data_IF_464732282459
#
_entry.id   IF_464732282459
#
_cell.length_a   1.000
_cell.length_b   1.000
_cell.length_c   1.000
_cell.angle_alpha   90.00
_cell.angle_beta   90.00
_cell.angle_gamma   90.00
#
_symmetry.space_group_name_H-M   'P 1'
#
loop_
_entity.id
_entity.type
_entity.pdbx_description
1 polymer ?
#
# COMPACT_ATOMS: atom_id res chain seq x y z
N UNK A 1 8.24 24.57 4.41
CA UNK A 1 8.97 24.49 3.13
C UNK A 1 8.41 23.97 2.12
N UNK A 2 7.50 24.01 1.88
CA UNK A 2 6.54 23.14 0.68
C UNK A 2 6.26 24.60 -0.12
N UNK A 3 6.44 25.76 0.50
CA UNK A 3 6.01 27.16 -0.12
C UNK A 3 7.30 27.49 -1.07
N UNK A 4 8.45 26.96 -0.53
CA UNK A 4 9.68 27.90 -0.91
C UNK A 4 10.76 26.69 -1.69
N UNK A 5 10.18 25.15 -1.35
CA UNK A 5 11.43 24.58 -2.20
C UNK A 5 10.46 23.88 -3.14
N UNK A 6 11.40 23.68 -4.24
CA UNK A 6 10.85 22.56 -5.49
C UNK A 6 10.77 21.09 -5.01
N UNK A 7 9.93 20.56 -5.78
CA UNK A 7 10.00 18.85 -5.67
C UNK A 7 11.45 18.35 -5.55
N UNK A 8 12.13 18.30 -6.59
CA UNK A 8 14.01 17.95 -5.67
C UNK A 8 14.42 18.45 -4.83
N UNK A 9 14.08 19.42 -4.45
CA UNK A 9 14.48 19.80 -2.92
C UNK A 9 13.86 19.26 -2.09
N UNK A 10 12.70 18.59 -1.90
CA UNK A 10 11.75 18.20 -0.99
C UNK A 10 12.53 16.84 -0.82
N UNK A 11 12.17 16.75 -1.83
CA UNK A 11 12.96 14.93 -2.00
C UNK A 11 14.17 14.76 -1.41
N UNK A 12 15.32 15.54 -1.21
CA UNK A 12 16.52 15.94 -1.07
C UNK A 12 16.42 15.83 0.55
N UNK A 13 15.87 16.77 1.01
CA UNK A 13 15.51 17.33 2.16
C UNK A 13 14.63 15.64 2.73
N UNK A 14 14.43 15.46 2.30
CA UNK A 14 13.44 13.97 3.28
C UNK A 14 14.49 12.55 3.02
N UNK A 15 15.20 12.66 2.06
CA UNK A 15 16.44 11.59 1.59
C UNK A 15 17.23 11.74 2.42
N UNK A 16 17.93 12.99 2.61
CA UNK A 16 19.15 13.36 3.56
C UNK A 16 18.99 13.70 5.17
N UNK A 17 18.06 14.04 4.87
CA UNK A 17 17.68 14.59 6.38
C UNK A 17 16.55 14.23 7.52
N UNK A 18 15.60 13.79 6.90
CA UNK A 18 14.40 14.03 7.37
C UNK A 18 14.16 12.39 7.99
N UNK A 19 14.26 11.66 6.78
CA UNK A 19 14.12 9.82 6.97
C UNK A 19 15.24 9.50 7.63
N UNK A 20 16.61 10.07 7.59
CA UNK A 20 17.89 9.84 8.39
C UNK A 20 17.40 10.29 10.03
N UNK A 21 16.68 11.36 9.94
CA UNK A 21 16.26 10.80 11.78
C UNK A 21 15.75 10.08 12.36
N UNK A 22 16.46 9.15 12.78
CA UNK A 22 16.00 7.82 13.58
C UNK A 22 15.33 8.42 14.99
N UNK A 23 15.20 9.49 15.34
CA UNK A 23 14.72 10.00 16.29
C UNK A 23 13.31 9.63 17.14
N UNK A 24 12.55 9.74 15.95
CA UNK A 24 11.40 9.49 16.25
C UNK A 24 10.72 8.53 15.64
N UNK A 25 11.53 7.21 15.52
CA UNK A 25 11.08 5.71 15.28
C UNK A 25 10.90 5.04 16.27
N UNK A 26 10.01 4.55 16.15
CA UNK A 26 9.78 3.56 17.52
C UNK A 26 10.59 2.02 17.32
N UNK A 27 10.79 1.57 16.35
CA UNK A 27 10.94 0.26 16.02
C UNK A 27 12.31 0.37 14.62
N UNK A 28 13.62 -0.12 14.75
CA UNK A 28 13.99 -0.81 13.35
C UNK A 28 13.56 -0.94 12.23
N UNK A 29 12.13 -1.52 12.38
CA UNK A 29 11.51 -1.74 10.97
C UNK A 29 10.46 -0.68 10.71
N UNK A 30 10.38 0.06 11.57
CA UNK A 30 9.68 1.51 11.07
C UNK A 30 10.26 2.38 9.92
N UNK A 31 10.00 1.97 8.62
CA UNK A 31 10.66 2.27 7.43
C UNK A 31 9.70 3.41 6.75
N UNK A 32 10.17 4.94 6.74
CA UNK A 32 9.39 5.60 5.74
C UNK A 32 9.69 5.03 4.09
N UNK A 33 8.96 4.85 3.76
CA UNK A 33 8.35 5.40 2.57
C UNK A 33 9.32 5.63 1.33
N UNK A 34 10.51 6.22 0.60
CA UNK A 34 11.16 6.66 -0.19
C UNK A 34 10.14 7.69 -1.61
N UNK A 35 10.62 8.77 -1.25
CA UNK A 35 9.46 9.72 -1.94
C UNK A 35 9.80 9.00 -3.47
N UNK A 36 10.72 8.30 -4.07
CA UNK A 36 10.94 7.81 -5.71
C UNK A 36 9.90 6.59 -5.53
N UNK A 37 9.94 5.92 -4.70
CA UNK A 37 8.62 4.87 -4.63
C UNK A 37 7.24 4.95 -4.47
N UNK A 38 6.93 6.45 -3.98
CA UNK A 38 5.41 6.75 -3.21
C UNK A 38 5.39 7.71 -5.30
N UNK A 39 5.58 8.04 -5.20
CA UNK A 39 5.69 8.90 -6.70
C UNK A 39 5.73 8.15 -7.99
N UNK A 40 6.13 6.59 -8.11
CA UNK A 40 6.14 5.37 -8.87
C UNK A 40 4.16 4.96 -8.75
N UNK A 41 4.21 5.34 -7.02
CA UNK A 41 2.50 4.75 -6.48
C UNK A 41 1.90 5.83 -7.27
N UNK A 42 1.68 6.90 -6.84
CA UNK A 42 0.79 8.34 -7.31
C UNK A 42 0.85 8.18 -9.08
N UNK A 43 1.99 8.20 -9.21
CA UNK A 43 1.50 7.69 -10.96
C UNK A 43 0.60 7.32 -11.68
N UNK A 44 0.27 6.22 -10.76
CA UNK A 44 -0.98 5.04 -11.45
C UNK A 44 -2.30 5.72 -10.96
N UNK A 45 -2.71 6.75 -10.44
CA UNK A 45 -3.89 7.44 -10.01
C UNK A 45 -4.21 8.14 -11.36
N UNK A 46 -5.06 7.92 -11.74
CA UNK A 46 -5.78 8.57 -13.19
C UNK A 46 -5.67 10.44 -13.24
N UNK A 47 -5.44 10.31 -14.56
CA UNK A 47 -4.85 12.28 -14.19
C UNK A 47 -6.32 13.05 -13.42
N UNK A 48 -7.34 12.14 -14.36
CA UNK A 48 -9.24 12.99 -13.81
C UNK A 48 -8.90 12.89 -12.48
N UNK A 49 -8.34 12.42 -11.54
CA UNK A 49 -8.89 12.39 -9.98
C UNK A 49 -8.37 13.83 -9.52
N UNK A 50 -7.32 14.03 -10.14
CA UNK A 50 -6.72 14.83 -9.46
C UNK A 50 -7.54 16.26 -9.50
N UNK A 51 -8.02 16.55 -10.87
CA UNK A 51 -9.19 17.89 -11.24
C UNK A 51 -10.70 17.82 -10.19
N UNK A 52 -10.58 16.59 -9.65
CA UNK A 52 -12.37 16.69 -8.98
C UNK A 52 -12.50 17.43 -8.20
N UNK A 53 -13.25 18.43 -7.81
CA UNK A 53 -13.91 19.72 -6.90
C UNK A 53 -14.03 18.94 -5.53
N UNK A 54 -14.10 19.34 -4.33
CA UNK A 54 -14.13 18.93 -3.16
C UNK A 54 -13.36 17.47 -2.72
N UNK A 55 -12.29 16.72 -2.91
CA UNK A 55 -11.65 16.14 -3.05
C UNK A 55 -10.92 16.12 -1.35
N UNK A 56 -10.84 14.68 -1.05
CA UNK A 56 -10.43 14.34 0.03
C UNK A 56 -10.08 13.27 0.62
N UNK A 57 -8.16 13.51 0.85
CA UNK A 57 -7.14 12.40 0.95
C UNK A 57 -6.80 12.38 2.49
N UNK A 58 -6.65 10.89 2.55
CA UNK A 58 -6.67 10.74 3.86
C UNK A 58 -5.12 9.95 4.13
N UNK A 59 -3.95 10.20 4.94
CA UNK A 59 -3.22 9.09 5.22
C UNK A 59 -3.22 8.68 6.75
N UNK A 60 -3.98 7.78 7.25
CA UNK A 60 -4.08 7.24 8.10
C UNK A 60 -3.00 6.98 9.08
N UNK A 61 -1.87 6.63 9.37
CA UNK A 61 -0.48 6.76 9.40
C UNK A 61 0.68 7.69 8.73
N UNK A 62 0.47 8.93 8.80
CA UNK A 62 1.29 9.54 7.69
C UNK A 62 2.93 9.75 7.87
N UNK A 63 3.59 9.33 9.26
CA UNK A 63 5.07 9.61 9.40
C UNK A 63 5.37 10.77 9.48
N UNK A 64 5.98 10.97 8.35
CA UNK A 64 6.81 12.30 8.25
C UNK A 64 5.99 13.32 6.78
N UNK A 65 5.16 12.50 6.69
CA UNK A 65 4.20 12.87 5.18
C UNK A 65 4.55 12.43 3.77
N UNK A 66 5.45 11.31 3.85
CA UNK A 66 6.29 10.87 2.89
C UNK A 66 5.51 11.11 1.23
N UNK A 67 4.15 10.22 1.25
CA UNK A 67 3.03 10.06 0.53
C UNK A 67 2.85 11.70 0.03
N UNK A 68 2.15 12.87 0.99
CA UNK A 68 1.80 13.37 0.62
C UNK A 68 2.51 14.95 -0.15
N UNK A 69 4.33 14.37 -0.50
CA UNK A 69 5.23 15.13 -1.42
C UNK A 69 4.38 14.88 -2.68
N UNK A 70 4.60 13.47 -3.21
CA UNK A 70 4.39 13.72 -4.39
C UNK A 70 2.64 13.90 -5.14
N UNK A 71 1.78 13.49 -4.24
CA UNK A 71 0.44 13.95 -4.34
C UNK A 71 0.07 15.53 -4.23
N UNK A 72 0.81 16.44 -3.51
CA UNK A 72 1.10 17.47 -3.53
C UNK A 72 1.51 18.07 -4.81
N UNK A 73 2.15 17.69 -5.33
CA UNK A 73 2.89 18.01 -6.74
C UNK A 73 1.90 17.88 -7.71
N UNK A 74 0.87 16.48 -7.74
CA UNK A 74 -0.21 16.71 -8.68
C UNK A 74 -1.38 17.13 -8.31
N UNK A 75 -1.61 17.94 -7.35
CA UNK A 75 -2.80 18.55 -6.81
C UNK A 75 -2.38 20.04 -7.34
N UNK A 76 -1.18 20.44 -7.34
CA UNK A 76 -0.92 22.14 -7.62
C UNK A 76 -1.24 22.03 -9.69
N UNK A 77 -1.63 21.26 -10.18
CA UNK A 77 -1.82 21.64 -11.29
C UNK A 77 -3.30 22.11 -11.71
N UNK A 78 -4.24 21.77 -10.53
CA UNK A 78 -5.36 21.87 -10.44
C UNK A 78 -6.28 22.63 -9.49
N UNK A 79 -5.14 22.97 -8.16
CA UNK A 79 -5.90 23.54 -6.88
C UNK A 79 -4.88 24.45 -6.16
N UNK A 80 -5.10 25.59 -5.55
CA UNK A 80 -4.28 26.42 -5.01
C UNK A 80 -4.12 26.03 -3.54
N UNK A 81 -2.59 25.92 -3.12
CA UNK A 81 -1.97 25.74 -1.83
C UNK A 81 -2.72 25.32 -1.05
N UNK A 82 -3.55 26.65 -0.76
CA UNK A 82 -4.17 26.89 0.76
C UNK A 82 -5.00 25.75 0.34
N UNK A 83 -6.21 25.36 -0.32
CA UNK A 83 -7.30 24.41 -0.51
C UNK A 83 -6.58 23.07 -0.52
N UNK A 84 -5.56 22.89 -1.21
CA UNK A 84 -4.84 21.51 -0.35
C UNK A 84 -4.15 21.34 0.30
N UNK A 85 -3.81 22.62 1.37
CA UNK A 85 -3.55 22.46 2.65
C UNK A 85 -4.63 22.50 3.83
N UNK A 86 -5.87 22.79 3.37
CA UNK A 86 -6.70 23.48 4.54
C UNK A 86 -7.92 22.38 4.14
N UNK A 87 -7.83 21.96 3.17
CA UNK A 87 -9.04 21.11 2.50
C UNK A 87 -9.21 19.95 2.05
N UNK A 88 -8.00 19.77 1.12
CA UNK A 88 -7.95 18.28 0.67
C UNK A 88 -7.03 17.39 1.58
N UNK A 89 -5.73 17.70 2.04
CA UNK A 89 -4.79 16.51 2.93
C UNK A 89 -5.32 16.58 4.25
N UNK A 90 -5.23 15.14 4.61
CA UNK A 90 -5.61 15.04 6.07
C UNK A 90 -4.73 14.04 6.62
N UNK A 91 -3.77 14.27 7.53
CA UNK A 91 -2.36 13.82 8.15
C UNK A 91 -3.21 13.26 9.37
N UNK A 92 -2.80 12.05 9.62
CA UNK A 92 -2.93 11.00 11.27
C UNK A 92 -1.81 10.10 11.06
N UNK A 93 -1.18 10.58 12.42
CA UNK A 93 -0.29 9.61 12.92
C UNK A 93 -0.15 9.16 14.23
N UNK A 94 0.06 7.91 14.97
CA UNK A 94 0.38 8.20 16.74
C UNK A 94 1.88 8.93 17.50
N UNK A 95 2.61 9.43 16.23
CA UNK A 95 3.55 9.59 16.93
C UNK A 95 3.74 11.40 17.11
N UNK A 96 3.20 12.22 17.55
CA UNK A 96 3.48 13.75 17.86
C UNK A 96 4.36 14.21 17.22
N UNK A 97 5.69 13.61 17.42
CA UNK A 97 7.38 13.98 16.90
C UNK A 97 6.86 14.14 15.70
N UNK A 98 6.79 13.35 14.73
CA UNK A 98 6.28 13.20 13.03
C UNK A 98 5.29 14.34 12.72
N UNK A 99 4.42 14.24 13.28
CA UNK A 99 3.28 15.61 12.93
C UNK A 99 3.79 16.97 13.45
N UNK A 100 5.00 16.79 13.93
CA UNK A 100 5.66 18.05 14.17
C UNK A 100 6.42 18.58 13.06
N UNK A 101 6.68 17.29 12.75
CA UNK A 101 7.63 17.61 11.07
C UNK A 101 6.89 17.70 9.85
N UNK A 102 5.36 16.87 9.75
CA UNK A 102 4.66 17.21 8.90
C UNK A 102 3.93 19.02 9.11
N UNK A 103 3.84 19.59 10.77
CA UNK A 103 3.58 20.81 10.73
C UNK A 103 4.76 21.65 9.80
N UNK A 104 5.82 21.53 10.06
CA UNK A 104 6.98 22.02 10.02
C UNK A 104 7.53 22.28 7.97
N UNK A 105 7.02 20.91 7.53
CA UNK A 105 7.27 21.04 6.23
C UNK A 105 6.06 21.37 5.53
N UNK A 106 4.80 21.41 6.03
CA UNK A 106 3.93 21.90 4.96
C UNK A 106 3.27 23.04 5.75
N UNK A 107 3.90 23.90 6.53
CA UNK A 107 3.66 25.56 6.73
C UNK A 107 2.33 25.54 7.65
N UNK A 108 2.52 24.52 8.72
CA UNK A 108 1.24 24.81 9.59
C UNK A 108 1.40 26.01 10.29
N UNK A 109 2.62 26.89 10.67
CA UNK A 109 2.15 28.16 11.18
C UNK A 109 1.40 29.26 9.83
N UNK A 110 1.06 28.58 8.65
CA UNK A 110 0.84 29.57 7.16
C UNK A 110 -0.85 28.88 7.34
N UNK A 111 -0.94 28.07 7.34
CA UNK A 111 -2.08 27.04 7.00
C UNK A 111 -2.61 26.39 8.15
N UNK A 112 -3.98 26.19 8.06
CA UNK A 112 -4.85 25.33 8.91
C UNK A 112 -5.16 23.61 8.98
N UNK A 113 -4.14 23.11 8.88
CA UNK A 113 -3.33 21.86 8.34
C UNK A 113 -4.68 20.62 9.05
N UNK A 114 -5.31 19.80 8.31
CA UNK A 114 -6.18 19.01 9.30
C UNK A 114 -4.99 17.46 9.73
N UNK A 115 -4.50 18.02 11.15
CA UNK A 115 -3.90 16.61 11.52
C UNK A 115 -4.08 16.35 12.35
N UNK A 116 -4.40 14.90 13.24
CA UNK A 116 -4.57 14.04 14.11
C UNK A 116 -3.42 13.65 14.99
N UNK A 117 -3.61 13.64 16.21
CA UNK A 117 -2.09 12.63 16.86
C UNK A 117 -3.61 11.36 17.38
N UNK A 118 -4.73 10.96 16.05
CA UNK A 118 -5.48 9.40 17.21
C UNK A 118 -4.85 8.24 16.98
N UNK A 119 -5.77 7.10 17.25
CA UNK A 119 -5.02 5.54 16.87
C UNK A 119 -6.21 5.31 15.61
N UNK A 120 -5.64 5.35 14.59
CA UNK A 120 -6.71 4.99 13.25
C UNK A 120 -7.93 4.24 13.04
N UNK A 121 -7.67 3.41 14.15
CA UNK A 121 -8.06 1.75 13.98
C UNK A 121 -9.52 1.88 14.81
N UNK A 122 -9.13 3.10 15.92
CA UNK A 122 -10.42 3.76 16.88
C UNK A 122 -11.00 4.95 16.95
N UNK A 123 -10.51 5.22 15.40
CA UNK A 123 -10.97 6.38 15.13
C UNK A 123 -12.35 6.27 14.75
N UNK A 124 -13.20 7.16 15.12
CA UNK A 124 -14.94 7.10 14.65
C UNK A 124 -15.02 8.39 14.37
N UNK A 125 -15.20 8.43 12.41
CA UNK A 125 -15.67 9.68 11.45
C UNK A 125 -17.04 9.10 10.79
N UNK A 126 -17.89 9.59 10.31
CA UNK A 126 -18.72 10.60 9.46
C UNK A 126 -17.92 10.41 7.99
N UNK A 127 -16.73 11.13 7.69
CA UNK A 127 -15.90 11.10 7.02
C UNK A 127 -15.80 10.03 5.65
N UNK A 128 -15.78 10.92 4.67
CA UNK A 128 -15.84 9.62 3.42
C UNK A 128 -14.69 10.46 2.47
N UNK A 129 -13.57 9.66 2.07
CA UNK A 129 -12.45 9.92 1.41
C UNK A 129 -12.47 9.61 -0.49
N UNK A 130 -12.04 10.60 -1.09
CA UNK A 130 -11.47 10.22 -2.34
C UNK A 130 -10.48 8.98 -2.57
N UNK A 131 -9.68 9.11 -1.64
CA UNK A 131 -8.38 8.51 -1.59
C UNK A 131 -7.90 8.45 0.09
N UNK A 132 -7.48 7.08 0.21
CA UNK A 132 -6.57 6.59 1.43
C UNK A 132 -5.33 6.29 1.09
N UNK A 133 -3.69 6.85 1.59
CA UNK A 133 -2.98 6.20 1.11
C UNK A 133 -2.17 5.50 2.21
N UNK A 134 -1.30 4.76 2.42
CA UNK A 134 -0.55 4.28 3.61
C UNK A 134 0.58 2.95 2.92
N UNK A 135 1.18 3.49 4.80
CA UNK A 135 2.45 2.40 4.41
C UNK A 135 1.95 1.59 6.01
N UNK A 136 1.12 0.92 6.05
CA UNK A 136 0.57 0.77 7.47
C UNK A 136 1.25 -0.04 8.33
N UNK A 137 1.43 0.25 9.91
CA UNK A 137 2.10 -0.46 10.74
C UNK A 137 2.08 -1.77 10.34
N UNK A 138 3.12 -2.99 10.65
CA UNK A 138 2.74 -4.52 10.20
C UNK A 138 1.99 -5.52 11.56
N UNK A 139 2.73 -4.82 12.74
CA UNK A 139 2.47 -5.53 13.70
C UNK A 139 2.04 -4.82 14.58
N UNK A 140 1.69 -4.91 15.95
CA UNK A 140 1.56 -3.78 17.07
C UNK A 140 3.07 -4.45 18.12
N UNK A 141 3.39 -3.33 18.42
CA UNK A 141 4.20 -2.99 19.39
C UNK A 141 3.41 -3.16 20.87
N UNK A 142 4.28 -4.23 21.62
CA UNK A 142 4.35 -4.17 23.11
C UNK A 142 4.86 -2.55 23.59
N UNK A 143 4.82 -3.08 24.77
CA UNK A 143 5.09 -1.67 25.69
C UNK A 143 6.67 -2.53 25.95
N UNK A 144 7.12 -2.89 26.06
CA UNK A 144 8.53 -3.02 25.48
C UNK A 144 9.03 -3.17 24.08
N UNK A 145 9.10 -2.85 23.78
CA UNK A 145 9.05 -2.20 22.07
C UNK A 145 8.99 -3.33 20.80
N UNK A 146 8.92 -4.69 21.61
CA UNK A 146 8.36 -6.05 20.87
C UNK A 146 7.69 -6.30 19.82
N UNK A 147 7.03 -6.77 18.46
CA UNK A 147 6.04 -7.19 18.50
C UNK A 147 5.60 -7.71 19.13
N UNK A 148 4.22 -7.49 19.18
CA UNK A 148 3.20 -8.25 20.01
C UNK A 148 3.02 -10.08 19.07
N UNK A 149 3.15 -10.24 18.16
CA UNK A 149 2.96 -11.57 17.18
C UNK A 149 3.55 -11.89 15.96
N UNK A 150 3.76 -13.06 15.10
CA UNK A 150 4.30 -13.39 13.74
C UNK A 150 2.71 -12.72 13.04
N UNK A 151 1.85 -12.57 13.49
CA UNK A 151 0.50 -12.32 12.29
C UNK A 151 0.21 -11.08 12.23
N UNK A 152 -0.02 -10.59 10.99
CA UNK A 152 0.18 -9.09 10.45
C UNK A 152 -1.32 -8.73 10.60
N UNK A 153 -1.77 -8.87 11.46
CA UNK A 153 -3.78 -8.55 12.07
C UNK A 153 -3.74 -7.14 11.72
N UNK A 154 -2.57 -5.94 11.88
CA UNK A 154 -2.79 -4.18 11.52
C UNK A 154 -2.82 -4.38 10.66
N UNK A 155 -2.17 -4.59 9.23
CA UNK A 155 -2.35 -4.33 7.86
C UNK A 155 -3.82 -4.91 7.31
N UNK A 156 -4.58 -6.06 8.00
CA UNK A 156 -5.77 -6.17 7.83
C UNK A 156 -6.84 -5.48 8.20
N UNK A 157 -6.55 -5.11 9.66
CA UNK A 157 -7.67 -4.19 10.29
C UNK A 157 -7.68 -2.72 9.63
N UNK A 158 -6.31 -2.03 9.03
CA UNK A 158 -5.87 -0.81 8.16
C UNK A 158 -6.90 -0.62 7.09
N UNK A 159 -6.50 -1.99 6.16
CA UNK A 159 -7.48 -2.21 4.60
C UNK A 159 -8.73 -2.04 4.96
N UNK A 160 -9.69 -3.21 5.90
CA UNK A 160 -10.91 -3.25 6.02
C UNK A 160 -11.30 -1.34 6.61
N UNK A 161 -10.66 -0.41 7.95
CA UNK A 161 -10.92 0.31 8.02
C UNK A 161 -10.66 1.65 7.33
N UNK A 162 -10.18 1.45 5.74
CA UNK A 162 -9.83 2.41 5.15
C UNK A 162 -10.54 2.13 4.16
N UNK A 163 -11.15 0.91 3.52
CA UNK A 163 -11.67 0.80 2.75
C UNK A 163 -13.35 1.49 3.23
N UNK A 164 -13.51 1.10 4.34
CA UNK A 164 -14.94 1.59 5.05
C UNK A 164 -15.26 3.03 4.98
N UNK A 165 -13.83 3.60 4.83
CA UNK A 165 -14.01 5.14 5.04
C UNK A 165 -13.78 5.67 2.93
N UNK A 166 -13.56 4.76 2.37
CA UNK A 166 -13.98 5.70 1.11
C UNK A 166 -14.96 5.64 0.31
N UNK A 167 -14.81 6.78 -0.75
CA UNK A 167 -16.06 6.89 -0.81
C UNK A 167 -16.77 5.62 -2.33
N UNK A 168 -17.59 6.06 -2.81
CA UNK A 168 -17.43 4.82 -3.66
C UNK A 168 -16.91 5.77 -4.69
N UNK A 169 -16.41 4.69 -5.93
CA UNK A 169 -15.10 4.89 -6.71
C UNK A 169 -14.03 5.50 -5.82
N UNK A 170 -13.98 5.47 -5.04
CA UNK A 170 -12.74 6.19 -4.24
C UNK A 170 -11.97 4.96 -4.65
N UNK A 171 -10.43 5.77 -3.86
CA UNK A 171 -9.23 4.77 -4.61
C UNK A 171 -8.70 4.41 -3.08
N UNK A 172 -7.94 2.81 -2.69
CA UNK A 172 -6.99 3.30 -1.83
C UNK A 172 -5.98 2.45 -2.66
N UNK A 173 -4.76 3.13 -1.85
CA UNK A 173 -2.94 2.84 -2.34
C UNK A 173 -2.48 2.90 -1.33
N UNK A 174 -1.89 1.54 -1.35
CA UNK A 174 -1.24 0.83 0.23
C UNK A 174 -0.05 0.05 -0.74
N UNK A 175 0.85 0.16 0.59
CA UNK A 175 2.26 -0.72 0.06
C UNK A 175 2.21 -1.56 1.73
N UNK A 176 2.16 -3.20 1.34
CA UNK A 176 2.24 -3.73 2.25
C UNK A 176 3.34 -5.01 2.01
N UNK A 177 3.70 -5.89 2.56
CA UNK A 177 4.43 -7.09 2.61
C UNK A 177 3.16 -8.12 1.45
N UNK A 178 4.13 -8.78 0.73
CA UNK A 178 3.36 -9.23 -0.16
C UNK A 178 2.60 -10.91 0.23
N UNK A 179 2.58 -11.05 1.39
CA UNK A 179 2.03 -12.75 2.39
C UNK A 179 0.53 -12.63 2.12
N UNK A 180 -0.29 -11.55 1.48
CA UNK A 180 -1.38 -11.69 1.37
C UNK A 180 -2.02 -12.33 0.26
N UNK A 181 -1.17 -12.46 -0.80
CA UNK A 181 -1.15 -12.92 -1.91
C UNK A 181 -0.98 -14.49 -2.28
N UNK A 182 -0.48 -14.71 -0.93
CA UNK A 182 -0.73 -16.64 -0.71
C UNK A 182 -1.44 -17.33 -0.89
N UNK A 183 -1.10 -18.22 -1.49
CA UNK A 183 -2.34 -18.79 -0.91
C UNK A 183 -2.94 -20.18 0.06
N UNK A 184 -3.78 -19.86 0.44
CA UNK A 184 -3.99 -20.87 1.97
C UNK A 184 -5.78 -20.36 2.95
N UNK A 185 -5.97 -21.23 2.60
CA UNK A 185 -7.71 -21.34 3.15
C UNK A 185 -8.13 -20.17 4.01
N UNK A 186 -7.03 -20.04 4.86
CA UNK A 186 -7.42 -18.62 5.93
C UNK A 186 -7.56 -17.44 5.36
N UNK A 187 -6.51 -17.07 4.13
CA UNK A 187 -6.56 -15.91 3.38
C UNK A 187 -7.30 -15.07 3.12
N UNK A 188 -8.17 -14.33 4.13
CA UNK A 188 -9.46 -13.59 3.75
C UNK A 188 -8.76 -12.08 2.95
N UNK A 189 -7.65 -11.88 3.08
CA UNK A 189 -7.37 -10.81 3.00
C UNK A 189 -6.87 -10.69 1.29
N UNK A 190 -6.60 -11.89 0.24
CA UNK A 190 -6.61 -11.91 -0.77
C UNK A 190 -8.45 -12.03 -1.74
N UNK A 191 -8.83 -12.65 -1.00
CA UNK A 191 -10.55 -12.24 -1.32
C UNK A 191 -10.65 -10.92 -1.12
N UNK A 192 -10.76 -10.57 -0.31
CA UNK A 192 -10.91 -8.98 0.01
C UNK A 192 -10.78 -7.99 -0.95
N UNK A 193 -9.44 -7.89 -1.02
CA UNK A 193 -8.99 -6.96 -1.78
C UNK A 193 -9.38 -7.41 -3.85
N UNK A 194 -9.24 -8.93 -3.71
CA UNK A 194 -10.13 -9.10 -5.13
C UNK A 194 -11.68 -9.13 -5.60
N UNK A 195 -12.07 -8.54 -4.64
CA UNK A 195 -13.53 -8.52 -4.65
C UNK A 195 -13.65 -6.66 -5.16
N UNK A 196 -12.72 -6.09 -5.11
CA UNK A 196 -12.86 -4.60 -5.52
C UNK A 196 -11.91 -4.57 -6.66
N UNK A 197 -11.93 -3.42 -7.72
CA UNK A 197 -11.39 -3.43 -8.69
C UNK A 197 -9.93 -3.01 -8.55
N UNK A 198 -8.68 -4.57 -8.38
CA UNK A 198 -7.75 -3.97 -8.94
C UNK A 198 -7.08 -2.55 -9.96
N UNK A 199 -6.65 -1.61 -10.15
CA UNK A 199 -6.16 -1.25 -10.92
C UNK A 199 -4.66 -1.24 -11.39
N UNK A 200 -4.27 -1.07 -10.04
CA UNK A 200 -3.17 -1.65 -10.38
C UNK A 200 -2.05 -2.46 -9.56
N UNK A 201 -1.21 -3.65 -9.42
CA UNK A 201 -1.25 -4.51 -8.46
C UNK A 201 1.04 -4.27 -9.17
N UNK A 202 1.55 -3.61 -8.26
CA UNK A 202 3.12 -3.71 -8.17
C UNK A 202 3.50 -4.92 -7.27
N UNK A 203 4.51 -6.40 -8.04
CA UNK A 203 4.81 -7.49 -7.35
C UNK A 203 6.47 -7.38 -7.00
N UNK A 204 6.90 -7.15 -6.04
CA UNK A 204 8.32 -7.24 -5.80
C UNK A 204 8.81 -5.58 -6.01
N UNK A 205 8.18 -4.95 -7.02
CA UNK A 205 8.99 -3.78 -7.88
C UNK A 205 9.73 -2.49 -6.85
N UNK A 206 8.84 -2.82 -5.56
CA UNK A 206 9.27 -1.62 -4.56
C UNK A 206 10.54 -2.16 -3.61
N UNK A 207 11.03 -3.48 -4.22
CA UNK A 207 12.35 -4.04 -3.29
C UNK A 207 13.47 -2.89 -2.95
N UNK A 208 13.97 -2.57 -4.53
CA UNK A 208 14.96 -1.53 -5.21
C UNK A 208 14.69 -0.15 -4.08
N UNK A 209 13.73 -0.07 -3.59
CA UNK A 209 13.48 1.80 -2.76
C UNK A 209 13.86 1.02 -1.37
N UNK A 210 13.66 -0.45 -0.79
CA UNK A 210 14.09 -0.86 0.37
C UNK A 210 15.01 -1.39 0.72
N UNK A 211 16.29 -1.14 0.14
CA UNK A 211 17.49 -1.87 -0.47
C UNK A 211 17.96 -2.91 1.56
N UNK A 212 17.63 -2.35 2.60
CA UNK A 212 17.81 -2.61 3.88
C UNK A 212 16.72 -3.09 4.41
N UNK A 213 16.26 -3.70 4.11
CA UNK A 213 14.76 -4.68 4.16
C UNK A 213 14.77 -5.69 3.82
N UNK A 214 14.84 -6.88 4.63
CA UNK A 214 14.51 -8.37 4.34
C UNK A 214 13.39 -8.58 3.42
N UNK A 215 12.47 -8.08 4.11
CA UNK A 215 10.92 -8.86 3.26
C UNK A 215 10.83 -8.05 2.22
N UNK A 216 9.79 -8.75 1.37
CA UNK A 216 9.18 -8.67 -0.39
C UNK A 216 7.99 -7.56 -0.12
N UNK A 217 7.99 -6.78 -0.86
CA UNK A 217 6.44 -5.89 -0.66
C UNK A 217 5.81 -5.58 -1.95
N UNK A 218 4.48 -5.70 -1.72
CA UNK A 218 3.73 -5.01 -3.06
C UNK A 218 2.95 -3.91 -2.77
N UNK A 219 3.03 -3.36 -3.46
CA UNK A 219 1.69 -1.78 -3.58
C UNK A 219 0.46 -2.43 -4.98
N UNK A 220 -0.25 -1.35 -4.52
CA UNK A 220 -1.53 -1.83 -5.02
C UNK A 220 -2.56 -0.47 -4.90
N UNK A 221 -3.11 -0.09 -6.06
CA UNK A 221 -3.86 1.03 -6.43
C UNK A 221 -5.55 -0.20 -6.66
N UNK A 222 -6.22 0.32 -5.72
CA UNK A 222 -7.69 -0.03 -5.39
C UNK A 222 -8.40 0.53 -5.91
N UNK A 223 -9.94 0.42 -6.45
CA UNK A 223 -10.95 1.14 -6.60
C UNK A 223 -12.18 0.74 -5.84
N UNK A 224 -12.70 1.43 -5.05
CA UNK A 224 -13.92 1.09 -4.06
C UNK A 224 -14.86 0.71 -5.32
N UNK A 225 -15.05 -0.39 -6.20
CA UNK A 225 -16.49 -0.20 -7.11
C UNK A 225 -16.19 -1.93 -7.31
N UNK A 226 -17.08 -2.59 -8.42
CA UNK A 226 -17.59 -3.76 -8.11
C UNK A 226 -17.24 -4.13 -9.69
N UNK A 227 -16.77 -3.18 -10.63
CA UNK A 227 -16.92 -3.13 -12.30
C UNK A 227 -15.62 -3.57 -12.39
N UNK A 228 -15.03 -4.48 -12.82
CA UNK A 228 -13.97 -5.42 -12.58
C UNK A 228 -13.50 -4.76 -14.55
N UNK A 229 -12.59 -4.67 -14.58
CA UNK A 229 -11.87 -4.07 -15.92
C UNK A 229 -10.56 -4.87 -15.39
N UNK A 230 -10.29 -5.10 -16.75
CA UNK A 230 -8.37 -5.43 -16.59
C UNK A 230 -7.40 -4.53 -15.57
N UNK A 231 -6.89 -5.16 -14.54
CA UNK A 231 -5.39 -4.55 -14.24
C UNK A 231 -4.48 -4.37 -14.96
N UNK A 232 -3.69 -3.51 -14.44
CA UNK A 232 -2.36 -3.22 -14.70
C UNK A 232 -1.38 -4.34 -13.33
N UNK A 233 -0.55 -5.14 -13.82
CA UNK A 233 0.28 -5.63 -13.54
C UNK A 233 1.92 -5.32 -13.55
N UNK A 234 2.48 -4.73 -12.67
CA UNK A 234 3.78 -4.54 -13.07
C UNK A 234 5.02 -5.47 -12.02
N UNK A 235 6.24 -5.86 -12.26
CA UNK A 235 6.92 -6.39 -11.11
C UNK A 235 7.92 -6.53 -11.32
N UNK A 236 8.90 -7.12 -10.55
CA UNK A 236 10.41 -8.02 -10.33
C UNK A 236 10.80 -8.96 -10.25
N UNK A 237 11.00 -9.87 -11.21
CA UNK A 237 11.47 -11.60 -10.61
C UNK A 237 12.66 -11.63 -11.19
N UNK A 238 13.43 -12.00 -10.09
CA UNK A 238 15.09 -12.59 -10.53
C UNK A 238 15.71 -11.01 -11.69
N UNK A 239 15.36 -10.25 -10.89
CA UNK A 239 16.24 -8.85 -11.44
C UNK A 239 15.54 -8.49 -12.98
N UNK A 240 14.43 -9.26 -13.41
CA UNK A 240 13.78 -8.59 -14.77
C UNK A 240 12.67 -8.11 -14.24
N UNK A 241 12.37 -6.91 -15.02
CA UNK A 241 11.43 -6.43 -14.52
C UNK A 241 9.96 -6.70 -15.60
N UNK A 242 9.07 -6.70 -15.26
CA UNK A 242 7.77 -7.14 -16.36
C UNK A 242 6.56 -6.65 -15.74
N UNK A 243 5.61 -6.29 -17.04
CA UNK A 243 4.25 -5.67 -16.89
C UNK A 243 3.49 -6.21 -17.82
N UNK A 244 2.42 -5.60 -17.41
CA UNK A 244 0.97 -6.34 -18.39
C UNK A 244 -0.53 -6.38 -17.48
N UNK A 245 -1.35 -6.54 -18.61
CA UNK A 245 -2.72 -6.13 -18.34
C UNK A 245 -2.90 -7.88 -17.83
N UNK A 246 -3.90 -7.87 -17.16
CA UNK A 246 -4.40 -9.25 -16.31
C UNK A 246 -6.15 -8.97 -15.87
N UNK A 247 -7.21 -9.95 -16.25
CA UNK A 247 -8.39 -9.85 -15.74
C UNK A 247 -8.22 -9.26 -14.87
N UNK A 248 -9.30 -8.83 -13.99
CA UNK A 248 -9.54 -8.54 -13.06
C UNK A 248 -10.51 -9.34 -12.19
N UNK A 249 -10.74 -9.68 -10.76
CA UNK A 249 -12.25 -10.60 -10.21
C UNK A 249 -11.19 -11.14 -9.02
N UNK A 250 -11.86 -12.07 -8.53
CA UNK A 250 -11.66 -12.79 -6.87
C UNK A 250 -10.66 -13.89 -7.35
N UNK A 251 -9.90 -13.99 -6.84
CA UNK A 251 -8.55 -14.61 -6.42
C UNK A 251 -8.24 -15.87 -5.36
N UNK A 252 -7.71 -16.74 -5.48
CA UNK A 252 -7.34 -17.47 -4.40
C UNK A 252 -6.24 -17.41 -4.35
N UNK A 253 -5.49 -17.22 -5.52
CA UNK A 253 -3.61 -16.89 -5.59
C UNK A 253 -3.75 -15.56 -6.36
N UNK A 254 -2.24 -15.22 -6.04
CA UNK A 254 -1.63 -14.21 -6.98
C UNK A 254 0.21 -15.12 -6.82
N UNK A 255 0.58 -15.48 -7.98
CA UNK A 255 1.86 -15.69 -8.30
C UNK A 255 2.87 -14.31 -7.92
N UNK A 256 3.92 -14.40 -8.12
CA UNK A 256 5.29 -13.62 -8.03
C UNK A 256 5.56 -12.77 -9.55
N UNK A 257 5.05 -14.19 -10.58
CA UNK A 257 4.50 -13.27 -11.92
C UNK A 257 3.30 -13.34 -12.25
N UNK A 258 2.81 -12.40 -12.74
CA UNK A 258 1.06 -12.46 -12.95
C UNK A 258 1.34 -12.12 -14.08
N UNK A 259 1.08 -12.68 -14.83
CA UNK A 259 1.17 -11.64 -16.95
C UNK A 259 -0.29 -12.89 -17.47
N UNK A 260 -0.71 -12.03 -18.52
CA UNK A 260 -1.64 -12.68 -18.98
C UNK A 260 -1.87 -14.83 -19.21
N UNK A 261 -0.61 -14.90 -19.65
CA UNK A 261 -0.66 -16.53 -19.76
C UNK A 261 -0.86 -16.96 -18.52
N UNK A 262 -0.05 -16.77 -17.50
CA UNK A 262 0.19 -17.32 -15.87
C UNK A 262 -1.53 -17.32 -15.16
N UNK A 263 -1.98 -16.10 -15.60
CA UNK A 263 -3.57 -15.76 -15.40
C UNK A 263 -4.32 -17.20 -16.15
N UNK A 264 -4.38 -16.99 -17.25
CA UNK A 264 -4.90 -18.28 -18.03
C UNK A 264 -4.45 -19.94 -17.24
N UNK A 265 -3.53 -20.30 -16.90
CA UNK A 265 -3.39 -21.10 -16.29
C UNK A 265 -4.49 -21.27 -15.12
N UNK A 266 -4.32 -20.50 -14.35
CA UNK A 266 -5.18 -20.28 -12.81
C UNK A 266 -6.17 -20.51 -12.97
N UNK A 267 -6.92 -19.27 -14.04
CA UNK A 267 -8.34 -19.51 -13.89
C UNK A 267 -8.90 -21.00 -14.48
N UNK A 268 -7.86 -21.67 -15.19
CA UNK A 268 -8.00 -23.34 -14.93
C UNK A 268 -8.04 -24.15 -14.63
N UNK A 269 -7.36 -23.79 -13.35
CA UNK A 269 -6.73 -24.77 -12.46
C UNK A 269 -7.07 -24.16 -10.96
N UNK A 270 -6.65 -23.68 -10.31
CA UNK A 270 -6.80 -23.00 -8.61
C UNK A 270 -8.10 -22.24 -9.16
N UNK A 271 -8.36 -21.50 -9.54
CA UNK A 271 -10.02 -20.41 -9.59
C UNK A 271 -10.91 -21.31 -10.15
N UNK A 272 -10.84 -22.04 -11.02
CA UNK A 272 -11.74 -22.89 -11.77
C UNK A 272 -12.61 -23.20 -10.36
N UNK A 273 -13.96 -23.54 -10.28
CA UNK A 273 -14.85 -23.96 -9.00
C UNK A 273 -15.46 -25.10 -9.78
N UNK A 274 -15.19 -25.38 -11.24
CA UNK A 274 -15.48 -26.92 -11.31
C UNK A 274 -14.81 -27.96 -11.42
N UNK A 275 -13.61 -27.64 -11.02
CA UNK A 275 -12.40 -28.55 -11.36
C UNK A 275 -12.67 -29.59 -9.28
N UNK A 276 -12.56 -30.69 -9.54
CA UNK A 276 -12.79 -31.84 -8.47
C UNK A 276 -11.35 -31.39 -7.89
N UNK A 277 -11.87 -31.16 -5.96
CA UNK A 277 -10.49 -30.93 -5.01
C UNK A 277 -9.86 -32.28 -5.14
N UNK A 278 -8.77 -32.52 -5.65
CA UNK A 278 -8.32 -33.77 -5.01
C UNK A 278 -7.80 -33.01 -3.63
N UNK A 279 -7.79 -34.24 -2.87
CA UNK A 279 -7.37 -34.22 -1.48
C UNK A 279 -5.86 -34.68 -1.43
N UNK A 280 -4.95 -34.00 -1.80
CA UNK A 280 -3.68 -34.88 -1.21
C UNK A 280 -3.28 -34.52 0.05
N UNK A 281 -3.19 -36.17 0.40
CA UNK A 281 -3.00 -36.15 2.04
C UNK A 281 -1.14 -36.52 1.73
N UNK A 282 -0.77 -35.45 2.15
CA UNK A 282 1.27 -35.53 2.75
C UNK A 282 1.24 -35.98 4.01
N UNK A 283 2.19 -36.99 3.93
CA UNK A 283 2.58 -37.94 5.13
C UNK A 283 3.89 -36.63 5.62
N UNK A 284 3.96 -37.02 7.12
CA UNK A 284 4.93 -36.28 8.05
C UNK A 284 5.95 -36.05 7.61
N UNK A 285 6.58 -37.36 6.52
CA UNK A 285 8.36 -37.38 6.07
C UNK A 285 8.08 -36.47 5.15
N UNK A 286 7.29 -36.64 3.55
CA UNK A 286 7.23 -35.98 2.58
C UNK A 286 7.37 -34.37 2.96
N UNK A 287 7.21 -33.98 3.85
CA UNK A 287 7.62 -32.48 4.43
C UNK A 287 8.78 -31.92 4.79
N UNK A 288 9.61 -32.96 4.67
CA UNK A 288 11.30 -32.67 4.34
C UNK A 288 11.54 -32.75 3.51
N UNK A 289 10.90 -33.01 1.96
CA UNK A 289 11.29 -33.10 0.89
C UNK A 289 11.11 -32.34 -0.11
N UNK A 290 9.69 -32.30 0.37
CA UNK A 290 8.77 -31.15 -0.36
C UNK A 290 9.03 -29.34 -0.48
N UNK A 291 9.77 -29.20 0.38
CA UNK A 291 10.10 -27.69 0.27
C UNK A 291 11.10 -27.16 -1.08
N UNK A 292 12.04 -28.47 -1.65
CA UNK A 292 12.32 -27.93 -2.70
C UNK A 292 11.75 -28.58 -4.18
N UNK A 293 11.18 -29.47 -4.05
CA UNK A 293 10.61 -30.34 -4.67
C UNK A 293 9.03 -29.77 -5.33
N UNK A 294 8.35 -29.83 -4.79
CA UNK A 294 7.04 -28.68 -4.99
C UNK A 294 7.10 -27.46 -5.32
N UNK A 295 7.97 -26.78 -5.44
CA UNK A 295 8.37 -25.11 -5.59
C UNK A 295 8.96 -25.43 -7.39
N UNK A 296 9.11 -27.20 -7.99
CA UNK A 296 9.60 -26.94 -9.18
C UNK A 296 8.78 -27.89 -10.17
N UNK A 297 7.69 -28.49 -9.63
CA UNK A 297 6.36 -29.02 -10.55
C UNK A 297 5.49 -28.06 -10.37
N UNK A 298 5.40 -26.61 -9.47
CA UNK A 298 4.64 -25.24 -9.99
C UNK A 298 5.52 -24.75 -10.66
N UNK A 299 6.21 -24.97 -11.51
CA UNK A 299 7.58 -24.11 -12.48
C UNK A 299 7.27 -24.82 -13.84
N UNK A 300 6.27 -25.27 -14.44
CA UNK A 300 5.77 -26.24 -15.68
C UNK A 300 4.63 -25.08 -15.98
#
# INVERSE_FOLDING_TARGET
MIDTKTFEELKEYYDEVLNMDKSTYKSTNDEPTPIDCVSKMVSKIPDEFWSKKDLSILDPCCGNGNFHIPILSKLREHHDTKEIMENILEFNDLNEARLQNVSNVFCGEKYNLRVSCTDFLTLETDKRYDLVVANPPYAKLMPDGKRASKNHNLIKSFIDKSLSLLKPDGYLLFITPDNWMSYADRNVLIKRLTELQIVHLNIHGAKKYFKKIGSSFTWYLIQNCNSYKDMEVSGTWKKREYEGLVPSGIRRYIPLVYDKLVHSILAKTVDNPNLEKFKVETSSDLHKYTKRDLLSLIHI
#
